data_IF_656834973423
#
_entry.id   IF_656834973423
#
_cell.length_a   1.000
_cell.length_b   1.000
_cell.length_c   1.000
_cell.angle_alpha   90.00
_cell.angle_beta   90.00
_cell.angle_gamma   90.00
#
_symmetry.space_group_name_H-M   'P 1'
#
loop_
_entity.id
_entity.type
_entity.pdbx_description
1 polymer ?
#
# COMPACT_ATOMS: atom_id res chain seq x y z
N UNK A 1 4.10 -17.54 4.80
CA UNK A 1 5.39 -17.52 4.82
C UNK A 1 6.01 -18.84 5.07
N UNK A 2 7.02 -19.22 4.52
CA UNK A 2 7.76 -20.35 4.94
C UNK A 2 9.19 -20.26 5.41
N UNK A 3 9.10 -20.52 6.11
CA UNK A 3 11.14 -20.93 6.61
C UNK A 3 11.37 -21.94 7.24
N UNK A 4 12.42 -22.72 6.83
CA UNK A 4 13.26 -24.00 7.08
C UNK A 4 13.57 -23.92 9.43
N UNK A 5 13.03 -24.86 9.32
CA UNK A 5 13.20 -24.99 10.82
C UNK A 5 14.43 -25.10 11.72
N UNK A 6 15.84 -24.76 10.96
CA UNK A 6 16.66 -25.37 11.27
C UNK A 6 17.38 -23.29 11.97
N UNK A 7 16.68 -22.36 10.94
CA UNK A 7 17.08 -21.03 11.36
C UNK A 7 16.04 -20.42 12.83
N UNK A 8 15.08 -21.85 13.01
CA UNK A 8 14.50 -21.39 14.31
C UNK A 8 15.54 -22.01 15.83
N UNK A 9 16.85 -20.70 16.24
CA UNK A 9 16.96 -21.12 17.35
C UNK A 9 16.54 -19.91 18.80
N UNK A 10 17.27 -19.76 20.04
CA UNK A 10 17.15 -19.14 20.92
C UNK A 10 17.31 -17.54 20.67
N UNK A 11 18.12 -17.37 19.52
CA UNK A 11 18.50 -15.87 18.93
C UNK A 11 17.43 -15.50 18.10
N UNK A 12 16.75 -16.47 17.10
CA UNK A 12 15.89 -15.87 16.53
C UNK A 12 14.50 -15.84 17.40
N UNK A 13 14.51 -16.49 18.38
CA UNK A 13 13.49 -16.32 19.08
C UNK A 13 13.52 -14.77 19.74
N UNK A 14 14.68 -14.38 20.45
CA UNK A 14 14.33 -13.07 21.63
C UNK A 14 14.45 -12.27 20.22
N UNK A 15 15.16 -12.14 18.69
CA UNK A 15 15.13 -10.87 17.96
C UNK A 15 13.48 -10.79 17.24
N UNK A 16 12.79 -11.56 17.26
CA UNK A 16 11.73 -11.81 16.74
C UNK A 16 10.80 -11.28 18.05
N UNK A 17 10.48 -12.00 19.02
CA UNK A 17 9.84 -11.26 20.37
C UNK A 17 9.95 -9.56 20.97
N UNK A 18 11.46 -9.17 20.11
CA UNK A 18 11.60 -7.63 20.34
C UNK A 18 10.85 -6.93 19.48
N UNK A 19 10.74 -7.31 18.38
CA UNK A 19 10.18 -6.61 17.09
C UNK A 19 8.88 -6.29 17.12
N UNK A 20 8.84 -5.04 15.94
CA UNK A 20 7.35 -4.03 15.89
C UNK A 20 6.40 -5.08 14.83
N UNK A 21 7.11 -5.44 14.03
CA UNK A 21 6.83 -6.07 12.45
C UNK A 21 7.46 -7.76 12.20
N UNK A 22 6.73 -8.64 12.56
CA UNK A 22 6.95 -9.87 12.66
C UNK A 22 7.84 -10.61 10.71
N UNK A 23 7.20 -9.69 10.30
CA UNK A 23 7.87 -10.22 8.49
C UNK A 23 9.01 -9.41 8.33
N UNK A 24 9.78 -8.15 9.21
CA UNK A 24 10.61 -7.57 8.95
C UNK A 24 11.73 -7.89 9.72
N UNK A 25 11.04 -8.63 10.75
CA UNK A 25 12.45 -9.15 11.55
C UNK A 25 12.80 -10.51 11.07
N UNK A 26 11.87 -11.47 10.71
CA UNK A 26 12.41 -12.60 9.66
C UNK A 26 13.36 -12.48 8.56
N UNK A 27 12.92 -11.67 7.64
CA UNK A 27 13.26 -10.85 7.03
C UNK A 27 14.70 -10.54 7.17
N UNK A 28 14.78 -9.85 8.03
CA UNK A 28 16.04 -9.66 8.46
C UNK A 28 17.05 -10.22 9.33
N UNK A 29 16.57 -11.39 10.01
CA UNK A 29 16.96 -12.93 10.65
C UNK A 29 17.77 -13.43 9.79
N UNK A 30 16.96 -13.37 8.44
CA UNK A 30 17.57 -14.30 7.16
C UNK A 30 18.28 -14.13 6.60
N UNK A 31 18.34 -12.51 6.07
CA UNK A 31 19.25 -12.02 5.45
C UNK A 31 20.61 -11.72 6.56
N UNK A 32 20.53 -11.27 7.77
CA UNK A 32 21.68 -11.38 8.78
C UNK A 32 22.82 -13.21 8.64
N UNK A 33 21.62 -13.65 8.34
CA UNK A 33 22.66 -15.65 8.41
C UNK A 33 22.78 -15.85 6.38
N UNK A 34 23.08 -14.61 5.99
CA UNK A 34 23.59 -14.61 4.65
C UNK A 34 22.63 -15.75 3.93
N UNK A 35 21.34 -16.13 4.02
CA UNK A 35 20.66 -16.86 3.00
C UNK A 35 19.55 -15.93 2.28
N UNK A 36 18.88 -16.53 1.51
CA UNK A 36 18.61 -15.85 0.34
C UNK A 36 16.85 -15.69 0.54
N UNK A 37 16.42 -15.25 0.15
CA UNK A 37 14.53 -14.82 -0.09
C UNK A 37 13.76 -14.97 -1.82
N UNK A 38 13.20 -15.94 -1.83
CA UNK A 38 12.16 -16.54 -3.14
C UNK A 38 11.11 -16.02 -2.84
N UNK A 39 10.18 -15.48 -3.65
CA UNK A 39 8.95 -15.65 -4.27
C UNK A 39 8.86 -16.24 -4.87
N UNK A 40 7.59 -17.26 -4.51
CA UNK A 40 6.96 -18.59 -5.05
C UNK A 40 5.27 -17.85 -5.65
N UNK A 41 5.21 -17.65 -6.70
CA UNK A 41 4.05 -17.63 -7.18
C UNK A 41 2.89 -18.70 -6.91
N UNK A 42 3.70 -19.57 -7.36
CA UNK A 42 2.30 -20.93 -6.96
C UNK A 42 1.80 -21.30 -5.48
N UNK A 43 2.44 -20.88 -4.81
CA UNK A 43 2.37 -21.30 -3.27
C UNK A 43 2.11 -20.35 -2.26
N UNK A 44 1.47 -19.37 -2.99
CA UNK A 44 0.63 -17.98 -2.80
C UNK A 44 -0.81 -18.53 -2.11
N UNK A 45 -0.80 -18.43 -1.12
CA UNK A 45 -2.63 -18.79 -0.44
C UNK A 45 -3.55 -18.06 -1.17
N UNK A 46 -4.60 -18.17 -1.58
CA UNK A 46 -5.71 -17.50 -1.64
C UNK A 46 -6.24 -17.36 -0.27
N UNK A 47 -6.25 -15.66 0.50
CA UNK A 47 -7.44 -15.32 1.37
C UNK A 47 -8.67 -14.67 0.70
N UNK A 48 -9.45 -15.32 1.04
CA UNK A 48 -10.26 -14.77 1.00
C UNK A 48 -11.04 -14.41 2.32
N UNK A 49 -10.60 -13.01 2.91
CA UNK A 49 -11.21 -12.19 3.40
C UNK A 49 -12.48 -11.49 3.04
N UNK A 50 -13.28 -10.91 3.99
CA UNK A 50 -14.64 -10.84 3.59
C UNK A 50 -14.35 -9.12 3.42
N UNK A 51 -13.61 -8.60 2.72
CA UNK A 51 -13.04 -7.11 3.14
C UNK A 51 -14.16 -6.38 2.50
N UNK A 52 -14.73 -5.03 3.04
CA UNK A 52 -15.62 -4.55 2.26
C UNK A 52 -14.69 -2.95 2.48
N UNK A 53 -15.09 -1.94 1.72
CA UNK A 53 -14.51 -0.59 1.85
C UNK A 53 -13.79 0.13 2.76
N UNK A 54 -15.01 -0.27 3.99
CA UNK A 54 -14.50 0.28 5.22
C UNK A 54 -13.06 -0.17 5.86
N UNK A 55 -12.96 -1.98 5.39
CA UNK A 55 -12.09 -2.16 5.87
C UNK A 55 -10.52 -1.83 5.54
N UNK A 56 -10.59 -1.79 3.84
CA UNK A 56 -9.65 -0.85 2.83
C UNK A 56 -9.41 0.47 3.72
N UNK A 57 -10.39 1.08 3.91
CA UNK A 57 -9.83 2.57 3.90
C UNK A 57 -9.31 2.56 5.75
N UNK A 58 -9.86 2.24 6.72
CA UNK A 58 -8.67 1.62 7.87
C UNK A 58 -7.59 0.76 7.29
N UNK A 59 -7.21 0.04 6.64
CA UNK A 59 -6.29 -0.74 6.70
C UNK A 59 -5.55 -0.11 6.04
N UNK A 60 -5.68 0.97 4.51
CA UNK A 60 -4.79 1.71 3.89
C UNK A 60 -4.13 3.24 4.79
N UNK A 61 -5.59 3.75 5.51
CA UNK A 61 -4.96 4.76 6.18
C UNK A 61 -4.15 4.71 7.45
N UNK A 62 -4.24 3.27 7.76
CA UNK A 62 -3.15 2.81 8.78
C UNK A 62 -1.64 2.49 8.21
N UNK A 63 -1.89 2.46 7.11
CA UNK A 63 -0.25 2.13 6.60
C UNK A 63 0.04 3.59 5.95
N UNK A 64 -0.59 4.31 5.47
CA UNK A 64 -0.05 5.86 5.53
C UNK A 64 0.48 6.23 6.77
N UNK A 65 -0.52 6.45 7.75
CA UNK A 65 0.00 6.91 9.07
C UNK A 65 1.25 6.07 9.60
N UNK A 66 1.12 5.09 9.35
CA UNK A 66 2.76 4.18 9.70
C UNK A 66 3.97 5.15 9.20
N UNK A 67 3.51 4.91 7.95
CA UNK A 67 4.56 5.57 7.25
C UNK A 67 5.05 6.78 7.00
N UNK A 68 4.10 8.07 6.85
CA UNK A 68 3.90 9.36 7.75
C UNK A 68 4.95 9.52 8.85
N UNK A 69 4.91 8.73 9.97
CA UNK A 69 5.20 8.74 11.41
C UNK A 69 6.61 8.07 11.23
N UNK A 70 6.92 7.41 10.18
CA UNK A 70 8.33 6.86 10.01
C UNK A 70 8.91 7.97 9.42
N UNK A 71 8.65 9.11 8.35
CA UNK A 71 9.03 10.63 7.36
C UNK A 71 7.92 10.57 7.37
N UNK A 72 8.40 12.35 8.21
CA UNK A 72 7.64 13.31 7.69
C UNK A 72 7.81 13.55 6.48
N UNK A 73 8.85 13.08 5.77
CA UNK A 73 8.69 14.07 4.31
C UNK A 73 7.75 12.88 3.07
N UNK A 74 7.27 11.74 3.81
CA UNK A 74 6.53 11.15 2.74
C UNK A 74 4.99 11.92 3.00
N UNK A 75 4.85 12.86 3.62
CA UNK A 75 3.62 13.60 3.28
C UNK A 75 3.93 14.40 2.75
N UNK A 76 4.56 15.16 2.91
CA UNK A 76 5.36 16.67 1.76
C UNK A 76 5.20 15.60 0.42
N UNK A 77 5.96 14.97 -0.02
CA UNK A 77 5.97 14.53 -1.20
C UNK A 77 4.84 13.66 -1.66
N UNK A 78 4.53 12.84 -0.96
CA UNK A 78 2.94 12.54 -1.32
C UNK A 78 1.75 13.39 -1.56
N UNK A 79 1.59 14.65 -0.94
CA UNK A 79 0.84 15.63 -1.12
C UNK A 79 0.95 16.10 -2.21
N UNK A 80 2.29 16.45 -2.40
CA UNK A 80 2.71 17.19 -3.92
C UNK A 80 2.25 16.01 -5.28
N UNK A 81 3.14 14.62 -5.24
CA UNK A 81 2.61 13.92 -5.82
C UNK A 81 1.02 13.00 -6.52
N UNK A 82 0.48 13.03 -5.38
CA UNK A 82 -0.96 12.71 -5.33
C UNK A 82 -2.13 13.65 -5.92
N UNK A 83 -1.43 15.11 -4.90
CA UNK A 83 -1.94 16.57 -5.61
C UNK A 83 -2.26 16.96 -6.93
N UNK A 84 -0.60 16.85 -7.64
CA UNK A 84 -0.36 16.75 -9.08
C UNK A 84 -1.49 15.79 -9.99
N UNK A 85 -1.15 14.90 -9.60
CA UNK A 85 -2.09 13.75 -9.86
C UNK A 85 -3.23 13.77 -9.95
N UNK A 86 -4.17 14.07 -9.13
CA UNK A 86 -5.37 14.94 -9.20
C UNK A 86 -6.04 15.72 -10.12
N UNK A 87 -5.25 16.64 -9.92
CA UNK A 87 -5.03 18.02 -10.84
C UNK A 87 -5.18 17.60 -11.91
N UNK A 88 -4.21 16.50 -12.75
CA UNK A 88 -4.23 16.45 -14.12
C UNK A 88 -5.25 15.66 -14.22
N UNK A 89 -5.98 14.64 -13.22
CA UNK A 89 -7.01 13.95 -14.15
C UNK A 89 -8.15 15.10 -13.75
N UNK A 90 -8.19 15.94 -13.11
CA UNK A 90 -9.76 16.71 -13.20
C UNK A 90 -9.13 17.59 -14.26
N UNK A 91 -7.92 18.11 -14.70
CA UNK A 91 -7.74 18.95 -16.00
C UNK A 91 -8.26 18.20 -17.30
N UNK A 92 -7.27 17.06 -17.07
CA UNK A 92 -7.69 16.26 -18.35
C UNK A 92 -9.58 15.79 -19.01
N UNK A 93 -10.17 15.49 -17.93
CA UNK A 93 -11.69 15.21 -18.18
C UNK A 93 -12.39 16.48 -18.01
N UNK A 94 -12.03 17.93 -17.60
CA UNK A 94 -12.59 19.18 -17.85
C UNK A 94 -11.96 19.58 -19.01
N UNK A 95 -10.84 19.48 -19.92
CA UNK A 95 -10.90 20.28 -20.87
C UNK A 95 -10.75 19.15 -21.58
N UNK A 96 -10.90 18.01 -21.73
CA UNK A 96 -10.94 16.66 -22.76
C UNK A 96 -12.57 16.93 -23.37
N UNK A 97 -13.33 17.63 -22.67
CA UNK A 97 -14.92 17.67 -22.92
C UNK A 97 -14.64 18.96 -23.92
N UNK A 98 -13.92 19.67 -23.91
CA UNK A 98 -13.80 21.01 -25.09
C UNK A 98 -12.98 20.53 -26.39
N UNK A 99 -11.70 19.69 -25.79
CA UNK A 99 -10.36 19.35 -26.72
C UNK A 99 -10.09 18.17 -26.69
N UNK A 100 -10.71 17.42 -26.91
CA UNK A 100 -10.53 15.38 -27.18
C UNK A 100 -8.56 15.40 -26.88
N UNK A 101 -7.79 15.79 -27.53
CA UNK A 101 -6.51 15.88 -27.08
C UNK A 101 -6.27 15.79 -26.31
N UNK A 102 -6.38 16.38 -24.72
CA UNK A 102 -6.31 16.44 -23.55
C UNK A 102 -6.57 14.94 -22.73
N UNK A 103 -7.26 14.21 -23.03
CA UNK A 103 -7.52 12.97 -23.02
C UNK A 103 -6.44 12.29 -23.01
N UNK A 104 -5.58 12.69 -23.72
CA UNK A 104 -3.91 11.63 -23.88
C UNK A 104 -3.63 11.22 -22.32
N UNK A 105 -3.36 12.57 -21.77
CA UNK A 105 -2.67 12.52 -20.77
C UNK A 105 -3.24 12.16 -19.45
N UNK A 106 -4.55 10.63 -19.75
CA UNK A 106 -4.84 9.78 -18.84
C UNK A 106 -4.15 8.49 -19.21
N UNK A 107 -4.14 9.18 -20.39
CA UNK A 107 -3.09 7.04 -20.86
C UNK A 107 -2.35 6.78 -19.73
N UNK A 108 -1.24 7.10 -18.94
CA UNK A 108 -0.82 6.46 -17.95
C UNK A 108 -1.72 5.98 -17.16
N UNK A 109 -2.53 6.45 -16.82
CA UNK A 109 -3.88 5.76 -15.98
C UNK A 109 -4.10 4.46 -16.39
N UNK A 110 -4.45 4.44 -17.68
CA UNK A 110 -5.22 3.62 -18.35
C UNK A 110 -4.60 2.54 -18.29
N UNK A 111 -3.18 2.97 -18.90
CA UNK A 111 -2.07 1.79 -18.82
C UNK A 111 -1.86 1.12 -17.71
N UNK A 112 -1.85 1.61 -16.28
CA UNK A 112 -2.13 1.23 -14.71
C UNK A 112 -2.64 0.35 -15.14
N UNK A 113 -4.02 0.97 -14.96
CA UNK A 113 -5.42 -0.06 -15.07
C UNK A 113 -5.51 -1.48 -15.28
N UNK A 114 -4.69 -1.31 -16.92
CA UNK A 114 -5.06 -2.47 -17.77
C UNK A 114 -3.31 -3.91 -16.50
N UNK A 115 -2.92 -2.86 -16.16
CA UNK A 115 -1.51 -3.34 -15.39
C UNK A 115 -2.09 -4.11 -14.34
N UNK A 116 -2.84 -3.52 -13.63
CA UNK A 116 -3.09 -3.62 -12.65
C UNK A 116 -4.27 -4.88 -12.53
N UNK A 117 -5.08 -5.40 -13.58
CA UNK A 117 -6.27 -5.74 -13.75
C UNK A 117 -5.49 -7.64 -14.28
N UNK A 118 -4.27 -7.30 -15.04
CA UNK A 118 -3.74 -8.19 -15.23
C UNK A 118 -2.59 -9.48 -13.81
N UNK A 119 -2.66 -8.68 -13.10
CA UNK A 119 -1.88 -9.00 -12.23
C UNK A 119 -2.99 -9.37 -10.97
N UNK A 120 -4.56 -8.69 -11.28
CA UNK A 120 -5.38 -8.89 -10.14
C UNK A 120 -5.79 -10.64 -10.68
N UNK A 121 -6.00 -11.37 -9.72
CA UNK A 121 -6.76 -12.72 -9.65
C UNK A 121 -9.02 -12.60 -9.90
N UNK A 122 -9.13 -11.45 -10.23
CA UNK A 122 -10.29 -10.82 -10.30
C UNK A 122 -10.21 -9.79 -11.37
N UNK A 123 -11.02 -10.24 -12.70
CA UNK A 123 -11.24 -9.37 -13.70
C UNK A 123 -12.46 -8.44 -13.77
N UNK A 124 -12.72 -7.56 -13.70
CA UNK A 124 -13.71 -6.80 -13.28
C UNK A 124 -13.39 -5.33 -14.39
N UNK A 125 -14.21 -4.86 -15.24
CA UNK A 125 -14.92 -3.51 -15.99
C UNK A 125 -14.49 -2.65 -15.75
N UNK A 126 -14.56 -1.87 -13.79
CA UNK A 126 -14.25 -0.84 -13.48
C UNK A 126 -13.16 -0.76 -12.79
N UNK A 127 -11.91 -1.70 -13.31
CA UNK A 127 -10.68 -0.86 -13.03
C UNK A 127 -10.10 0.29 -13.28
N UNK A 128 -10.47 0.85 -14.67
CA UNK A 128 -10.10 2.01 -14.88
C UNK A 128 -10.65 3.21 -14.25
N UNK A 129 -11.77 3.23 -13.50
CA UNK A 129 -12.44 4.26 -12.61
C UNK A 129 -12.15 3.85 -10.93
N UNK A 130 -11.51 3.07 -10.61
CA UNK A 130 -10.66 2.64 -9.25
C UNK A 130 -9.54 3.28 -9.67
N UNK A 131 -8.88 2.79 -10.53
CA UNK A 131 -7.82 3.90 -10.76
C UNK A 131 -7.53 5.31 -10.78
N UNK A 132 -9.07 5.98 -11.71
CA UNK A 132 -9.02 7.29 -12.07
C UNK A 132 -9.00 7.80 -9.98
N UNK A 133 -10.08 7.23 -9.31
CA UNK A 133 -10.13 7.56 -8.39
C UNK A 133 -9.32 7.24 -7.26
N UNK A 134 -7.83 6.24 -7.53
CA UNK A 134 -6.46 6.01 -5.88
C UNK A 134 -6.18 7.07 -5.55
N UNK A 135 -5.59 8.13 -6.57
CA UNK A 135 -4.75 9.03 -6.27
C UNK A 135 -6.10 10.02 -5.04
N UNK A 136 -7.03 10.32 -5.46
CA UNK A 136 -8.25 11.13 -4.05
C UNK A 136 -8.33 10.24 -2.92
N UNK A 137 -7.96 9.35 -3.12
CA UNK A 137 -8.26 7.98 -2.08
C UNK A 137 -6.47 8.31 -1.22
N UNK A 138 -5.63 8.39 -1.61
CA UNK A 138 -4.49 8.63 -1.37
C UNK A 138 -3.90 9.65 -0.78
N UNK A 139 -4.38 11.03 -0.93
CA UNK A 139 -4.63 12.11 -0.99
C UNK A 139 -5.50 12.74 0.77
N UNK A 140 -6.93 11.59 0.44
CA UNK A 140 -7.77 11.51 1.84
C UNK A 140 -7.06 10.91 3.12
N UNK A 141 -6.27 9.38 2.74
CA UNK A 141 -5.51 8.94 3.63
C UNK A 141 -4.08 9.45 4.01
N UNK A 142 -3.75 10.35 3.33
CA UNK A 142 -2.49 11.28 3.62
C UNK A 142 -2.70 12.07 5.10
N UNK A 143 -3.94 13.05 4.48
CA UNK A 143 -4.75 13.99 5.46
C UNK A 143 -5.29 13.16 6.75
N UNK A 144 -6.04 12.38 6.69
CA UNK A 144 -6.08 11.94 7.26
C UNK A 144 -5.00 11.18 8.21
N UNK A 145 -3.88 10.39 7.70
CA UNK A 145 -3.07 10.05 8.88
C UNK A 145 -2.22 10.90 9.17
N UNK A 146 -1.73 11.54 8.61
CA UNK A 146 -1.10 13.11 9.45
C UNK A 146 -1.92 13.64 10.91
N UNK A 147 -3.35 12.83 10.84
CA UNK A 147 -3.51 13.66 11.87
C UNK A 147 -3.95 12.52 13.07
N UNK A 148 -3.86 11.34 13.02
CA UNK A 148 -4.09 10.05 13.54
C UNK A 148 -2.90 10.08 14.70
N UNK A 149 -3.50 10.17 15.34
CA UNK A 149 -2.77 10.01 16.49
C UNK A 149 -2.11 8.52 17.60
N UNK A 150 -3.19 7.78 17.06
CA UNK A 150 -3.13 6.01 17.76
C UNK A 150 -3.80 5.36 16.84
N UNK A 151 -3.36 3.85 16.12
CA UNK A 151 -3.37 3.12 15.63
C UNK A 151 -3.73 1.71 16.76
N UNK A 152 -5.34 1.03 16.09
CA UNK A 152 -4.84 -0.07 16.83
C UNK A 152 -4.75 -1.24 16.04
N UNK A 153 -3.56 -2.19 16.39
CA UNK A 153 -2.77 -3.14 15.36
C UNK A 153 -3.47 -4.45 16.36
N UNK A 154 -4.09 -5.51 15.91
CA UNK A 154 -4.04 -6.65 16.59
C UNK A 154 -4.59 -6.84 18.31
N UNK A 155 -5.47 -5.86 18.33
CA UNK A 155 -6.45 -5.52 19.72
C UNK A 155 -5.26 -4.71 20.55
N UNK A 156 -4.34 -4.46 20.10
CA UNK A 156 -3.17 -3.13 20.54
C UNK A 156 -3.10 -2.29 20.14
N UNK A 157 -3.24 -0.83 21.03
CA UNK A 157 -3.20 0.78 20.97
C UNK A 157 -1.71 1.25 20.57
N UNK A 158 -1.12 1.68 19.47
CA UNK A 158 0.06 1.90 19.28
C UNK A 158 -0.29 3.78 19.48
N UNK A 159 0.90 4.41 20.14
CA UNK A 159 0.85 6.19 19.75
C UNK A 159 1.74 6.48 18.73
N UNK A 160 1.22 7.40 17.91
CA UNK A 160 2.36 7.83 16.91
C UNK A 160 2.96 8.97 17.40
N UNK A 161 4.05 9.35 17.26
CA UNK A 161 5.08 10.38 17.49
C UNK A 161 4.90 11.83 16.58
#
# INVERSE_FOLDING_TARGET
>A
MAFRSDIVDKNFLREFSESISDDVSVMNIVKSRGMEIFYVKSSAPEVHSEDDFSSFIEWSGRQTALSINASRKIFFFGIIYFGLSAYLIVCSLTLGVIYPLFLVFLFPYAFNSVKSEMRSPVRTWYFPVITLILPFIYLYNLIAGIRMKEIVWRGRTYRLR
#
